data_IF_006248049345
#
_entry.id   IF_006248049345
#
_cell.length_a   1.000
_cell.length_b   1.000
_cell.length_c   1.000
_cell.angle_alpha   90.00
_cell.angle_beta   90.00
_cell.angle_gamma   90.00
#
_symmetry.space_group_name_H-M   'P 1'
#
loop_
_entity.id
_entity.type
_entity.pdbx_description
1 polymer ?
#
# COMPACT_ATOMS: atom_id res chain seq x y z
N UNK A 1 -5.72 -24.06 -8.00
CA UNK A 1 -5.70 -22.81 -8.54
C UNK A 1 -4.75 -21.69 -7.79
N UNK A 2 -3.48 -21.74 -8.19
CA UNK A 2 -2.80 -20.22 -7.67
C UNK A 2 -2.94 -19.38 -8.51
N UNK A 3 -2.63 -18.03 -7.60
CA UNK A 3 -2.85 -16.78 -8.17
C UNK A 3 -1.22 -16.08 -8.20
N UNK A 4 -0.89 -15.75 -9.62
CA UNK A 4 -0.02 -14.65 -10.13
C UNK A 4 -0.15 -13.41 -9.49
N UNK A 5 0.16 -12.38 -8.69
CA UNK A 5 -0.34 -11.09 -8.68
C UNK A 5 1.17 -10.55 -9.41
N UNK A 6 0.84 -9.64 -10.33
CA UNK A 6 2.01 -9.17 -11.53
C UNK A 6 1.83 -7.76 -11.21
N UNK A 7 2.84 -7.33 -10.35
CA UNK A 7 2.96 -6.22 -9.85
C UNK A 7 3.58 -5.18 -11.21
N UNK A 8 3.06 -4.32 -11.79
CA UNK A 8 3.61 -3.97 -12.84
C UNK A 8 3.38 -2.37 -13.48
N UNK A 9 4.13 -1.28 -14.06
CA UNK A 9 4.35 -0.10 -14.47
C UNK A 9 3.67 -0.88 -15.85
N UNK A 10 2.41 -0.26 -16.61
CA UNK A 10 2.57 -0.44 -18.31
C UNK A 10 2.76 0.20 -19.27
N UNK A 11 4.19 1.29 -18.58
CA UNK A 11 4.91 1.75 -19.82
C UNK A 11 6.51 1.20 -19.29
N UNK A 12 6.45 -0.06 -18.28
CA UNK A 12 7.75 -0.74 -18.33
C UNK A 12 8.10 -1.53 -18.88
N UNK A 13 9.01 -1.46 -20.02
CA UNK A 13 9.74 -2.43 -21.00
C UNK A 13 10.14 -3.56 -20.54
N UNK A 14 10.64 -3.98 -19.32
CA UNK A 14 10.79 -4.99 -18.47
C UNK A 14 9.51 -5.58 -18.04
N UNK A 15 8.21 -4.79 -17.48
CA UNK A 15 7.36 -5.41 -17.20
C UNK A 15 6.40 -5.91 -18.91
N UNK A 16 6.76 -5.09 -20.38
CA UNK A 16 6.57 -5.77 -21.19
C UNK A 16 7.23 -7.09 -21.30
N UNK A 17 8.93 -7.50 -21.66
CA UNK A 17 9.22 -8.44 -21.25
C UNK A 17 9.08 -9.68 -20.34
N UNK A 18 8.53 -8.82 -19.26
CA UNK A 18 7.94 -10.22 -18.34
C UNK A 18 7.10 -10.90 -18.57
N UNK A 19 5.78 -10.11 -19.03
CA UNK A 19 4.57 -10.51 -19.87
C UNK A 19 5.06 -11.57 -20.83
N UNK A 20 5.58 -11.39 -21.91
CA UNK A 20 6.02 -12.39 -22.49
C UNK A 20 6.65 -13.75 -22.17
N UNK A 21 7.54 -13.65 -21.23
CA UNK A 21 8.20 -14.73 -20.46
C UNK A 21 7.18 -15.64 -19.61
N UNK A 22 5.98 -14.45 -19.32
CA UNK A 22 4.61 -15.71 -18.31
C UNK A 22 4.05 -16.60 -19.15
N UNK A 23 4.02 -15.87 -20.34
CA UNK A 23 3.32 -16.28 -21.35
C UNK A 23 3.91 -17.72 -21.72
N UNK A 24 5.11 -18.08 -22.02
CA UNK A 24 5.43 -18.97 -22.26
C UNK A 24 6.28 -19.82 -21.14
N UNK A 25 5.59 -19.53 -19.69
CA UNK A 25 6.05 -20.17 -19.57
C UNK A 25 5.22 -21.85 -18.95
N UNK A 26 5.21 -22.73 -18.69
CA UNK A 26 4.43 -23.99 -18.54
C UNK A 26 4.48 -24.17 -17.38
N UNK A 27 3.07 -24.39 -16.91
CA UNK A 27 2.69 -24.48 -15.25
C UNK A 27 1.70 -25.60 -15.36
N UNK A 28 2.12 -26.59 -14.08
CA UNK A 28 2.03 -27.82 -13.61
C UNK A 28 0.88 -27.79 -12.90
N UNK A 29 0.12 -27.10 -12.64
CA UNK A 29 -1.03 -26.58 -12.22
C UNK A 29 -1.75 -25.19 -13.03
N UNK A 30 -3.25 -25.47 -12.74
CA UNK A 30 -3.88 -24.20 -13.25
C UNK A 30 -3.45 -22.86 -12.45
N UNK A 31 -3.45 -21.81 -12.84
CA UNK A 31 -2.67 -20.68 -13.03
C UNK A 31 -3.91 -19.49 -13.08
N UNK A 32 -4.07 -18.51 -12.34
CA UNK A 32 -4.97 -17.35 -12.38
C UNK A 32 -3.82 -15.93 -12.30
N UNK A 33 -3.82 -15.38 -13.70
CA UNK A 33 -2.67 -14.28 -13.12
C UNK A 33 -3.74 -12.57 -13.53
N UNK A 34 -3.28 -12.17 -12.18
CA UNK A 34 -3.83 -10.83 -11.67
C UNK A 34 -2.72 -9.86 -12.03
N UNK A 35 -3.17 -8.59 -12.86
CA UNK A 35 -2.36 -7.50 -12.33
C UNK A 35 -2.50 -6.34 -11.53
N UNK A 36 -1.85 -6.08 -11.17
CA UNK A 36 -1.21 -5.22 -9.98
C UNK A 36 -0.70 -3.51 -10.60
N UNK A 37 -1.69 -3.08 -10.19
CA UNK A 37 -0.41 -1.05 -10.45
C UNK A 37 0.70 -1.01 -9.64
N UNK A 38 1.87 -0.48 -10.48
CA UNK A 38 3.07 -0.18 -10.06
C UNK A 38 2.95 1.59 -10.68
N UNK A 39 3.92 2.15 -10.53
CA UNK A 39 4.18 3.80 -10.63
C UNK A 39 5.90 3.38 -10.40
N UNK A 40 6.74 3.65 -11.94
CA UNK A 40 7.91 3.60 -11.57
C UNK A 40 8.79 5.02 -11.25
N UNK A 41 7.73 5.89 -11.42
CA UNK A 41 8.35 7.35 -10.73
C UNK A 41 6.64 8.30 -11.08
N UNK A 42 6.00 7.89 -9.81
CA UNK A 42 4.80 8.27 -9.71
C UNK A 42 4.71 10.38 -10.27
N UNK A 43 5.70 10.96 -9.90
CA UNK A 43 6.10 12.51 -9.92
C UNK A 43 6.59 12.49 -11.59
N UNK A 44 6.80 11.30 -12.38
CA UNK A 44 7.26 11.89 -13.61
C UNK A 44 6.41 12.22 -14.81
N UNK A 45 5.93 13.64 -15.57
CA UNK A 45 4.89 13.90 -16.58
C UNK A 45 4.99 12.66 -17.46
N UNK A 46 5.60 12.02 -17.48
CA UNK A 46 5.37 10.64 -18.17
C UNK A 46 4.58 9.48 -17.84
N UNK A 47 4.74 9.64 -16.34
CA UNK A 47 4.30 8.69 -15.83
C UNK A 47 2.78 9.10 -14.96
N UNK A 48 2.76 10.19 -15.16
CA UNK A 48 0.96 10.99 -14.43
C UNK A 48 0.22 10.22 -15.32
N UNK A 49 0.03 10.13 -16.65
CA UNK A 49 -0.78 8.89 -17.06
C UNK A 49 -0.89 7.80 -17.07
N UNK A 50 -0.50 7.38 -16.69
CA UNK A 50 -0.44 5.29 -16.25
C UNK A 50 -1.00 5.48 -15.25
N UNK A 51 -1.81 6.25 -14.30
CA UNK A 51 -2.54 6.32 -12.78
C UNK A 51 -4.04 5.74 -14.10
N UNK A 52 -4.58 6.64 -14.81
CA UNK A 52 -5.44 6.43 -15.08
C UNK A 52 -5.76 4.63 -16.36
N UNK A 53 -4.45 4.34 -16.51
CA UNK A 53 -4.46 3.10 -17.53
C UNK A 53 -4.27 2.31 -16.59
N UNK A 54 -3.98 2.06 -15.34
CA UNK A 54 -4.02 1.46 -14.37
C UNK A 54 -5.53 1.46 -13.66
N UNK A 55 -6.47 2.42 -13.73
CA UNK A 55 -7.90 2.41 -13.50
C UNK A 55 -8.49 1.50 -14.29
N UNK A 56 -8.53 1.79 -15.59
CA UNK A 56 -9.31 0.79 -16.45
C UNK A 56 -8.76 -0.66 -16.22
N UNK A 57 -7.05 -0.84 -16.07
CA UNK A 57 -6.95 -1.98 -15.80
C UNK A 57 -7.70 -2.81 -14.23
N UNK A 58 -8.00 -1.82 -13.21
CA UNK A 58 -8.54 -2.75 -12.48
C UNK A 58 -10.00 -2.32 -12.68
N UNK A 59 -10.90 -2.08 -13.69
CA UNK A 59 -11.91 -1.87 -13.63
C UNK A 59 -12.14 -3.15 -13.94
N UNK A 60 -11.55 -3.45 -15.27
CA UNK A 60 -11.68 -4.92 -16.14
C UNK A 60 -11.42 -6.11 -15.46
N UNK A 61 -10.60 -6.34 -14.14
CA UNK A 61 -10.76 -6.86 -13.30
C UNK A 61 -11.94 -7.54 -12.67
N UNK A 62 -12.52 -5.70 -12.15
CA UNK A 62 -13.98 -6.04 -11.19
C UNK A 62 -15.24 -6.65 -12.24
N UNK A 63 -14.73 -6.00 -13.20
CA UNK A 63 -16.10 -6.41 -14.26
C UNK A 63 -15.97 -7.20 -15.15
N UNK A 64 -14.79 -7.43 -15.51
CA UNK A 64 -14.89 -9.37 -16.53
C UNK A 64 -13.51 -10.35 -16.34
N UNK A 65 -13.14 -10.13 -14.91
CA UNK A 65 -12.24 -10.96 -14.79
C UNK A 65 -10.88 -10.98 -14.75
N UNK A 66 -9.94 -12.02 -14.66
CA UNK A 66 -8.96 -11.94 -14.76
C UNK A 66 -8.37 -11.92 -16.49
N UNK A 67 -9.15 -12.74 -16.69
CA UNK A 67 -8.87 -12.94 -18.25
C UNK A 67 -9.01 -11.56 -19.41
N UNK A 68 -10.09 -10.05 -18.97
CA UNK A 68 -10.20 -9.37 -19.13
C UNK A 68 -9.79 -8.46 -19.07
N UNK A 69 -9.30 -8.35 -18.04
CA UNK A 69 -7.86 -7.57 -17.37
C UNK A 69 -6.70 -8.02 -17.84
N UNK A 70 -6.52 -9.28 -18.37
CA UNK A 70 -5.17 -9.73 -19.01
C UNK A 70 -5.25 -9.25 -20.53
N UNK A 71 -6.69 -9.68 -21.14
CA UNK A 71 -6.23 -8.78 -22.46
C UNK A 71 -6.59 -7.26 -22.94
N UNK A 72 -6.61 -6.51 -21.73
CA UNK A 72 -6.24 -5.33 -21.83
C UNK A 72 -5.26 -4.59 -21.56
N UNK A 73 -4.14 -5.30 -20.45
CA UNK A 73 -3.30 -4.68 -20.64
C UNK A 73 -2.51 -4.88 -21.67
N UNK A 74 -2.53 -6.53 -22.35
CA UNK A 74 -2.21 -6.66 -23.44
C UNK A 74 -2.19 -5.62 -24.64
N UNK A 75 -3.48 -5.24 -24.56
CA UNK A 75 -3.86 -4.27 -25.80
C UNK A 75 -3.73 -2.84 -25.58
N UNK A 76 -2.82 -2.31 -24.00
CA UNK A 76 -2.32 -0.65 -24.07
C UNK A 76 -0.95 -1.19 -24.19
N UNK A 77 -0.22 -2.46 -23.63
CA UNK A 77 0.70 -2.32 -23.77
C UNK A 77 1.24 -2.45 -25.47
N UNK A 78 0.77 -3.31 -26.30
CA UNK A 78 0.89 -2.92 -27.29
C UNK A 78 1.01 -1.81 -28.22
N UNK A 79 -0.35 -0.84 -27.73
CA UNK A 79 -0.62 0.32 -27.96
C UNK A 79 0.33 1.31 -27.34
N UNK A 80 1.25 1.22 -26.49
CA UNK A 80 2.20 1.80 -26.13
C UNK A 80 3.70 1.69 -26.65
N UNK A 81 3.98 0.17 -26.51
CA UNK A 81 5.24 0.11 -27.25
C UNK A 81 5.42 -0.33 -28.45
N UNK A 82 4.43 -0.54 -29.38
CA UNK A 82 4.27 -1.11 -30.69
C UNK A 82 3.79 0.33 -31.45
N UNK A 83 2.57 0.68 -30.84
CA UNK A 83 1.76 1.75 -32.33
C UNK A 83 2.15 3.19 -31.67
N UNK A 84 2.83 3.31 -30.30
CA UNK A 84 3.67 4.58 -30.09
C UNK A 84 2.39 5.44 -29.60
N UNK A 85 0.91 4.82 -28.99
CA UNK A 85 -0.15 6.04 -28.69
C UNK A 85 0.34 6.46 -27.36
N UNK A 86 -0.50 7.47 -27.21
CA UNK A 86 -0.57 7.98 -25.77
C UNK A 86 -1.35 7.56 -25.05
N UNK A 87 -1.51 6.40 -24.00
CA UNK A 87 -2.15 6.00 -23.38
C UNK A 87 -2.12 6.65 -21.81
N UNK A 88 -1.84 7.73 -21.37
CA UNK A 88 -2.41 8.81 -20.97
C UNK A 88 -3.68 9.57 -21.03
N UNK A 89 -3.90 9.33 -22.30
CA UNK A 89 -4.97 10.30 -23.21
C UNK A 89 -6.30 9.28 -22.63
N UNK A 90 -7.10 9.86 -21.50
CA UNK A 90 -8.26 9.02 -21.61
C UNK A 90 -9.30 8.41 -22.60
N UNK A 91 -9.63 9.08 -23.72
CA UNK A 91 -10.03 8.92 -25.34
C UNK A 91 -9.64 7.53 -25.96
N UNK A 92 -7.96 7.62 -25.80
CA UNK A 92 -7.53 6.71 -26.44
C UNK A 92 -7.72 4.86 -25.31
N UNK A 93 -7.75 5.29 -23.75
CA UNK A 93 -7.87 4.34 -23.09
C UNK A 93 -9.13 3.86 -22.87
N UNK A 94 -9.93 4.73 -23.15
CA UNK A 94 -11.25 4.41 -23.78
C UNK A 94 -11.87 3.67 -24.54
N UNK A 95 -11.18 3.73 -25.97
CA UNK A 95 -11.40 2.95 -26.98
C UNK A 95 -10.65 1.99 -27.03
N UNK A 96 -9.48 1.57 -26.25
CA UNK A 96 -8.60 0.41 -26.00
C UNK A 96 -8.84 -0.67 -25.24
N UNK A 97 -10.09 -0.21 -23.91
CA UNK A 97 -11.02 -0.80 -23.08
C UNK A 97 -12.28 -1.37 -24.44
N UNK A 98 -13.03 -0.64 -25.20
CA UNK A 98 -13.90 -1.12 -26.21
C UNK A 98 -13.77 -2.04 -27.09
N UNK A 99 -12.85 -2.01 -27.50
CA UNK A 99 -11.96 -2.91 -28.43
C UNK A 99 -11.68 -4.62 -27.78
N UNK A 100 -11.06 -3.67 -26.12
CA UNK A 100 -11.05 -5.17 -25.12
C UNK A 100 -12.62 -6.10 -24.75
N UNK A 101 -14.00 -5.34 -24.96
CA UNK A 101 -15.19 -5.43 -24.95
C UNK A 101 -15.73 -5.05 -23.27
N UNK A 102 -14.84 -4.02 -23.11
CA UNK A 102 -15.17 -3.39 -21.53
C UNK A 102 -16.06 -2.12 -21.96
N UNK A 103 -17.09 -1.60 -22.07
CA UNK A 103 -17.69 0.03 -22.22
C UNK A 103 -17.76 0.55 -21.51
N UNK A 104 -17.95 2.22 -22.00
CA UNK A 104 -18.34 3.04 -20.60
C UNK A 104 -17.13 3.37 -19.67
N UNK A 105 -15.74 3.51 -20.24
CA UNK A 105 -14.83 3.89 -19.84
C UNK A 105 -14.56 5.24 -19.78
N UNK A 106 -15.06 5.90 -20.50
CA UNK A 106 -14.58 7.55 -20.59
C UNK A 106 -15.84 8.11 -19.56
N UNK A 107 -17.10 7.88 -19.34
CA UNK A 107 -17.45 7.83 -18.06
C UNK A 107 -17.27 7.91 -16.12
N UNK A 108 -16.55 6.48 -16.89
CA UNK A 108 -16.14 5.85 -15.58
C UNK A 108 -14.97 6.50 -14.79
N UNK A 109 -14.17 7.01 -16.12
CA UNK A 109 -12.70 7.57 -15.89
C UNK A 109 -12.99 8.67 -14.93
N UNK A 110 -13.98 9.42 -15.81
CA UNK A 110 -14.93 10.87 -15.59
C UNK A 110 -15.33 11.06 -14.22
N UNK A 111 -15.82 10.26 -13.79
CA UNK A 111 -16.64 9.90 -12.46
C UNK A 111 -15.76 9.52 -11.53
N UNK A 112 -14.31 9.17 -11.99
CA UNK A 112 -13.14 9.14 -10.58
C UNK A 112 -13.38 7.65 -10.08
N UNK A 113 -13.69 6.31 -10.91
CA UNK A 113 -14.58 5.15 -10.98
C UNK A 113 -12.69 4.76 -11.03
N UNK A 114 -12.34 3.27 -10.19
CA UNK A 114 -11.19 2.89 -9.71
C UNK A 114 -10.25 3.44 -8.96
N UNK A 115 -10.51 4.58 -9.03
CA UNK A 115 -9.04 5.99 -7.99
C UNK A 115 -8.71 5.16 -6.67
N UNK A 116 -9.71 4.80 -6.25
CA UNK A 116 -9.66 4.65 -4.67
C UNK A 116 -9.10 3.22 -4.52
N UNK A 117 -9.32 1.85 -5.82
CA UNK A 117 -8.81 0.32 -5.44
C UNK A 117 -7.38 1.04 -6.02
N UNK A 118 -6.77 1.62 -6.94
CA UNK A 118 -5.52 1.66 -7.54
C UNK A 118 -4.85 2.41 -6.91
N UNK A 119 -5.33 3.33 -5.62
CA UNK A 119 -4.26 4.08 -4.55
C UNK A 119 -4.09 2.50 -3.54
N UNK A 120 -5.50 2.20 -3.33
CA UNK A 120 -4.86 1.24 -2.10
C UNK A 120 -4.31 0.23 -2.46
N UNK A 121 -4.25 -0.06 -3.67
CA UNK A 121 -3.32 -1.77 -4.39
C UNK A 121 -1.93 -1.16 -4.53
N UNK A 122 -1.61 0.47 -4.90
CA UNK A 122 -0.41 0.82 -4.54
C UNK A 122 0.04 0.99 -3.30
N UNK A 123 -0.71 1.01 -2.62
CA UNK A 123 -0.13 0.95 -0.75
C UNK A 123 0.40 -0.29 -0.18
N UNK A 124 -0.52 -1.07 -0.74
CA UNK A 124 -0.30 -2.57 -0.48
C UNK A 124 0.47 -3.38 -0.97
N UNK A 125 1.10 -3.16 -2.35
CA UNK A 125 2.21 -3.30 -2.98
C UNK A 125 3.32 -2.82 -2.61
N UNK A 126 3.25 -1.68 -1.84
CA UNK A 126 4.62 -0.77 -1.32
C UNK A 126 4.84 -1.71 0.18
N UNK A 127 3.25 -1.62 0.93
CA UNK A 127 3.33 -2.45 2.10
C UNK A 127 3.60 -4.19 2.35
N UNK A 128 3.48 -4.72 0.96
CA UNK A 128 4.29 -6.07 1.25
C UNK A 128 5.38 -6.13 0.39
N UNK A 129 6.28 -5.24 0.39
CA UNK A 129 7.61 -5.00 -0.21
C UNK A 129 8.00 -4.86 -1.82
N UNK A 130 6.63 -4.45 -2.47
CA UNK A 130 7.20 -4.69 -3.87
C UNK A 130 7.92 -3.20 -4.42
N UNK A 131 8.78 -3.14 -4.79
CA UNK A 131 9.96 -1.92 -4.83
C UNK A 131 10.51 -2.01 -6.23
N UNK A 132 9.93 -2.74 -7.38
CA UNK A 132 10.57 -2.39 -8.94
C UNK A 132 9.11 -3.44 -9.93
N UNK A 133 9.44 -3.03 -10.95
CA UNK A 133 7.99 -3.48 -12.31
C UNK A 133 9.34 -4.14 -13.27
N UNK A 134 8.33 -5.80 -13.40
CA UNK A 134 7.29 -5.97 -12.64
C UNK A 134 8.16 -6.80 -11.75
N UNK A 135 7.41 -7.12 -10.48
CA UNK A 135 7.63 -7.82 -9.46
C UNK A 135 6.34 -9.03 -9.51
N UNK A 136 6.85 -10.63 -9.43
CA UNK A 136 5.85 -11.35 -8.94
C UNK A 136 5.85 -12.15 -8.09
N UNK A 137 3.95 -12.35 -7.86
CA UNK A 137 3.98 -12.59 -6.32
C UNK A 137 3.25 -13.86 -6.07
N UNK A 138 3.43 -14.81 -5.72
CA UNK A 138 2.52 -16.35 -5.54
C UNK A 138 2.40 -16.48 -3.99
N UNK A 139 1.36 -16.50 -3.52
CA UNK A 139 1.42 -16.60 -1.56
C UNK A 139 2.21 -15.17 -1.17
N UNK A 140 3.34 -16.35 -0.37
CA UNK A 140 4.27 -15.34 0.25
C UNK A 140 5.19 -15.41 -0.30
N UNK A 141 5.49 -15.79 -1.56
CA UNK A 141 6.86 -16.23 -2.52
C UNK A 141 7.14 -14.68 -3.32
N UNK A 142 7.67 -13.77 -3.66
CA UNK A 142 7.98 -13.05 -4.57
C UNK A 142 9.61 -13.09 -5.54
N UNK A 143 9.49 -12.45 -6.77
CA UNK A 143 10.34 -12.67 -7.29
C UNK A 143 10.62 -11.55 -8.19
N UNK A 144 11.31 -10.18 -8.13
CA UNK A 144 11.41 -9.62 -8.71
C UNK A 144 12.34 -9.38 -10.46
N UNK A 145 11.88 -8.42 -11.45
CA UNK A 145 12.29 -8.25 -12.71
C UNK A 145 11.72 -9.39 -13.77
N UNK A 146 12.06 -9.12 -15.31
CA UNK A 146 11.58 -10.11 -16.13
C UNK A 146 12.36 -11.47 -16.35
N UNK A 147 11.78 -12.17 -15.39
CA UNK A 147 12.50 -13.65 -14.79
C UNK A 147 12.28 -14.57 -16.46
N UNK A 148 12.94 -15.62 -16.01
CA UNK A 148 13.00 -16.34 -17.25
C UNK A 148 11.46 -17.50 -17.05
N UNK A 149 10.76 -18.06 -18.22
CA UNK A 149 9.82 -18.77 -17.95
C UNK A 149 10.18 -20.13 -17.11
N UNK A 150 11.01 -20.57 -16.90
CA UNK A 150 11.37 -21.67 -15.77
C UNK A 150 11.86 -20.68 -14.49
N UNK A 151 11.87 -20.28 -14.28
CA UNK A 151 11.96 -18.74 -13.16
C UNK A 151 10.73 -18.88 -12.60
N UNK A 152 9.80 -18.58 -13.44
CA UNK A 152 8.56 -18.19 -13.08
C UNK A 152 7.54 -19.42 -13.16
N UNK A 153 8.02 -20.50 -13.89
CA UNK A 153 7.17 -21.77 -13.24
C UNK A 153 7.75 -22.42 -12.06
N UNK A 154 9.14 -22.48 -11.80
CA UNK A 154 9.34 -22.66 -9.93
C UNK A 154 9.01 -21.74 -8.75
N UNK A 155 8.92 -20.54 -9.21
CA UNK A 155 8.44 -19.27 -8.24
C UNK A 155 6.69 -20.29 -7.83
N UNK A 156 5.68 -20.35 -9.34
CA UNK A 156 4.76 -21.05 -8.78
C UNK A 156 4.76 -22.22 -8.23
N UNK A 157 5.39 -23.47 -8.45
CA UNK A 157 6.14 -24.70 -7.97
C UNK A 157 6.07 -25.10 -6.50
N UNK A 158 6.69 -23.90 -6.03
CA UNK A 158 7.85 -23.77 -4.92
C UNK A 158 7.27 -22.72 -3.78
N UNK A 159 6.21 -21.82 -4.31
CA UNK A 159 5.64 -20.97 -3.41
C UNK A 159 4.82 -21.27 -2.24
N UNK A 160 5.10 -19.98 -1.14
CA UNK A 160 4.53 -20.70 0.33
C UNK A 160 3.14 -20.33 0.02
N UNK A 161 2.35 -21.11 0.37
CA UNK A 161 0.93 -20.52 0.29
C UNK A 161 0.88 -19.77 1.73
N UNK A 162 0.17 -18.05 1.23
CA UNK A 162 -0.54 -17.29 1.81
C UNK A 162 -1.66 -17.83 2.79
N UNK A 163 -1.48 -17.07 4.05
CA UNK A 163 -1.69 -17.26 5.33
C UNK A 163 -3.18 -16.38 5.09
N UNK A 164 -3.76 -17.31 4.96
CA UNK A 164 -5.51 -16.81 5.19
C UNK A 164 -5.72 -15.77 6.96
N UNK A 165 -5.76 -14.53 6.67
CA UNK A 165 -6.06 -13.76 7.55
C UNK A 165 -7.21 -13.34 7.62
N UNK A 166 -7.74 -12.54 8.77
CA UNK A 166 -9.24 -11.86 8.40
C UNK A 166 -8.50 -10.45 7.73
N UNK A 167 -9.84 -9.56 7.07
CA UNK A 167 -9.02 -8.60 6.69
C UNK A 167 -8.33 -7.22 7.41
N UNK A 168 -9.19 -7.44 8.48
CA UNK A 168 -8.50 -6.51 9.51
C UNK A 168 -7.40 -6.76 9.82
N UNK A 169 -6.58 -7.97 10.30
CA UNK A 169 -5.73 -8.13 10.32
C UNK A 169 -4.39 -7.82 9.29
N UNK A 170 -4.55 -8.41 8.38
CA UNK A 170 -4.04 -7.71 6.79
C UNK A 170 -3.99 -6.23 6.72
N UNK A 171 -4.89 -5.70 6.61
CA UNK A 171 -4.90 -3.98 6.92
C UNK A 171 -4.26 -3.53 7.78
N UNK A 172 -3.88 -4.29 9.20
CA UNK A 172 -3.18 -3.60 10.46
C UNK A 172 -1.85 -3.75 9.80
N UNK A 173 -1.32 -4.80 9.62
CA UNK A 173 -0.28 -5.47 9.23
C UNK A 173 0.31 -4.60 8.13
N UNK A 174 -0.29 -4.42 6.89
CA UNK A 174 0.03 -3.28 5.83
C UNK A 174 0.25 -1.94 6.20
N UNK A 175 -0.37 -1.50 7.61
CA UNK A 175 -0.63 -0.30 8.26
C UNK A 175 0.88 -0.23 9.34
N UNK A 176 0.75 -0.93 9.58
CA UNK A 176 3.07 -1.06 10.68
C UNK A 176 3.27 -1.32 9.70
N UNK A 177 3.66 -1.95 8.49
CA UNK A 177 4.87 -2.01 7.33
C UNK A 177 4.80 -0.51 6.78
N UNK A 178 3.46 0.09 6.47
CA UNK A 178 4.03 1.48 6.30
C UNK A 178 4.10 2.50 6.67
N UNK A 179 4.09 2.67 8.38
CA UNK A 179 4.78 2.87 9.33
C UNK A 179 5.90 2.89 9.50
N UNK A 180 6.67 1.55 9.50
CA UNK A 180 8.22 1.33 9.19
C UNK A 180 8.91 1.62 7.97
N UNK A 181 8.27 2.17 6.60
CA UNK A 181 8.53 2.69 5.51
C UNK A 181 8.63 4.10 5.92
N UNK A 182 8.18 4.48 6.66
CA UNK A 182 7.99 6.71 7.03
C UNK A 182 6.79 7.06 6.31
N UNK A 183 5.81 6.12 5.57
CA UNK A 183 4.73 6.62 4.81
C UNK A 183 3.24 6.54 6.40
N UNK A 184 3.37 7.29 6.79
CA UNK A 184 2.19 7.43 7.64
C UNK A 184 0.91 7.72 7.20
N UNK A 185 0.85 8.59 6.12
CA UNK A 185 -0.23 8.71 5.61
C UNK A 185 -0.79 7.61 4.58
N UNK A 186 0.07 7.07 3.74
CA UNK A 186 -0.39 5.70 3.34
C UNK A 186 -0.67 5.01 4.59
N UNK A 187 -0.11 4.74 5.33
CA UNK A 187 -0.56 3.94 6.82
C UNK A 187 -2.03 4.37 7.15
N UNK A 188 -2.29 5.83 7.35
CA UNK A 188 -3.97 6.00 7.26
C UNK A 188 -4.98 5.76 6.36
N UNK A 189 -4.19 5.99 5.44
CA UNK A 189 -5.42 5.70 4.13
C UNK A 189 -5.96 3.95 4.34
N UNK A 190 -4.68 3.37 4.96
CA UNK A 190 -5.03 1.87 5.19
C UNK A 190 -5.98 1.44 6.14
N UNK A 191 -6.28 2.05 7.17
CA UNK A 191 -7.03 2.38 8.18
C UNK A 191 -7.87 2.90 8.16
N UNK A 192 -8.38 2.95 7.03
CA UNK A 192 -9.24 4.16 7.37
C UNK A 192 -10.91 3.06 7.66
N UNK A 193 -10.99 2.04 6.98
CA UNK A 193 -12.09 1.07 7.16
C UNK A 193 -11.70 0.42 8.81
N UNK A 194 -10.75 -0.16 8.81
CA UNK A 194 -10.78 -0.18 10.38
C UNK A 194 -10.90 0.75 11.76
N UNK A 195 -10.62 2.11 11.75
CA UNK A 195 -11.09 3.47 12.28
C UNK A 195 -12.45 3.80 12.21
N UNK A 196 -12.95 3.34 11.02
CA UNK A 196 -14.77 3.14 10.74
C UNK A 196 -15.54 1.66 11.99
N UNK A 197 -14.70 1.10 11.79
CA UNK A 197 -15.63 -0.56 12.42
C UNK A 197 -14.84 -0.72 13.49
N UNK A 198 -13.71 -0.15 13.67
CA UNK A 198 -12.91 -1.15 14.53
C UNK A 198 -12.00 0.22 15.50
N UNK A 199 -12.75 1.32 15.71
CA UNK A 199 -11.86 2.63 16.40
C UNK A 199 -11.88 2.87 17.44
N UNK A 200 -12.54 1.70 18.48
CA UNK A 200 -12.20 1.70 19.51
C UNK A 200 -11.63 0.29 20.25
N UNK A 201 -11.16 -0.73 19.25
CA UNK A 201 -10.33 -1.85 19.82
C UNK A 201 -8.31 -0.57 20.15
N UNK A 202 -7.61 -1.01 21.08
CA UNK A 202 -6.92 -0.25 21.36
C UNK A 202 -5.70 -0.38 20.36
N UNK A 203 -5.39 -1.35 19.51
CA UNK A 203 -4.08 -1.50 19.09
C UNK A 203 -4.50 -0.86 17.70
N UNK A 204 -6.12 -0.97 17.10
CA UNK A 204 -6.01 0.06 16.19
C UNK A 204 -5.82 1.68 16.27
N UNK A 205 -6.46 2.19 17.83
CA UNK A 205 -5.70 3.38 17.79
C UNK A 205 -4.56 3.67 18.43
N UNK A 206 -3.73 2.78 18.77
CA UNK A 206 -2.37 2.85 18.90
C UNK A 206 -1.81 3.30 17.92
N UNK A 207 -2.04 2.39 16.54
CA UNK A 207 -1.36 2.70 15.59
C UNK A 207 -1.78 3.43 14.53
N UNK A 208 -3.03 4.12 14.86
CA UNK A 208 -3.49 5.29 13.98
C UNK A 208 -2.89 6.88 15.08
N UNK A 209 -2.69 6.35 16.29
CA UNK A 209 -1.94 7.21 17.14
C UNK A 209 0.00 7.42 16.49
N UNK A 210 0.39 7.09 16.21
CA UNK A 210 1.97 6.14 15.67
C UNK A 210 1.30 7.64 14.31
N UNK A 211 0.51 6.70 13.44
CA UNK A 211 -0.16 7.72 12.44
C UNK A 211 0.60 8.64 12.05
N UNK A 212 -0.89 9.12 13.30
CA UNK A 212 -0.96 10.99 13.30
C UNK A 212 0.11 12.09 13.96
N UNK A 213 1.20 11.16 14.56
CA UNK A 213 2.29 11.41 15.15
C UNK A 213 3.49 11.32 13.83
N UNK A 214 3.36 10.44 13.07
CA UNK A 214 3.87 10.63 12.20
C UNK A 214 3.97 11.76 10.80
N UNK A 215 2.66 12.15 10.74
CA UNK A 215 1.97 13.05 10.12
C UNK A 215 1.88 14.38 10.13
N UNK A 216 2.70 14.58 11.48
CA UNK A 216 2.59 15.34 12.25
C UNK A 216 1.07 16.29 12.71
N UNK A 217 0.21 15.21 12.44
CA UNK A 217 -0.82 15.94 12.70
C UNK A 217 -1.51 15.69 14.40
N UNK A 218 -0.67 15.88 15.16
CA UNK A 218 -0.09 16.34 16.98
C UNK A 218 -1.00 16.50 17.58
N UNK A 219 -2.18 16.85 16.94
CA UNK A 219 -3.81 17.42 17.72
C UNK A 219 -4.67 16.06 17.94
N UNK A 220 -4.80 15.17 16.59
CA UNK A 220 -5.14 14.31 16.34
C UNK A 220 -4.44 13.15 16.75
N UNK A 221 -3.39 13.13 17.07
CA UNK A 221 -2.23 12.03 17.87
C UNK A 221 -2.57 12.06 19.36
N UNK A 222 -2.68 13.66 20.12
CA UNK A 222 -3.05 13.81 21.48
C UNK A 222 -4.47 13.19 21.65
N UNK A 223 -5.25 13.75 21.07
CA UNK A 223 -6.48 13.22 21.25
C UNK A 223 -7.03 11.97 21.83
N UNK A 224 -6.33 11.43 20.67
CA UNK A 224 -6.20 9.34 20.14
C UNK A 224 -5.59 9.09 21.56
N UNK A 225 -4.92 9.45 22.05
CA UNK A 225 -3.48 9.03 22.94
C UNK A 225 -4.03 9.13 24.12
N UNK A 226 -4.74 10.56 25.05
CA UNK A 226 -5.37 10.64 25.79
C UNK A 226 -6.85 9.79 25.96
N UNK A 227 -7.58 9.31 25.28
CA UNK A 227 -8.88 8.38 25.20
C UNK A 227 -8.43 7.05 25.47
N UNK A 228 -6.78 7.07 24.81
CA UNK A 228 -6.19 5.46 24.50
C UNK A 228 -6.02 5.20 26.15
N UNK A 229 -5.32 5.99 26.87
CA UNK A 229 -4.87 6.28 28.29
C UNK A 229 -5.83 6.09 29.22
N UNK A 230 -7.13 6.71 29.09
CA UNK A 230 -8.55 6.34 30.01
C UNK A 230 -8.51 5.03 29.90
N UNK A 231 -8.50 4.79 28.95
CA UNK A 231 -8.93 2.94 28.87
C UNK A 231 -8.14 1.81 29.85
N UNK A 232 -6.61 1.99 28.79
CA UNK A 232 -5.49 1.47 29.27
C UNK A 232 -4.54 2.48 29.93
N UNK A 233 -4.62 3.39 31.16
CA UNK A 233 -3.69 3.68 31.93
C UNK A 233 -2.29 3.02 32.51
N UNK A 234 -2.09 1.70 31.96
CA UNK A 234 -0.64 1.12 31.87
C UNK A 234 0.06 1.04 30.71
N UNK A 235 -0.40 1.15 29.93
CA UNK A 235 -0.23 1.59 28.82
C UNK A 235 1.23 2.45 28.41
N UNK A 236 2.61 1.97 28.77
CA UNK A 236 4.08 2.76 28.76
C UNK A 236 4.00 3.61 27.39
N UNK A 237 3.97 2.71 26.18
CA UNK A 237 3.93 3.11 25.02
C UNK A 237 2.64 4.57 24.61
N UNK A 238 2.11 4.18 24.81
CA UNK A 238 1.05 5.11 24.54
C UNK A 238 1.51 6.50 25.46
N UNK A 239 1.48 6.26 26.89
CA UNK A 239 2.31 7.43 27.73
C UNK A 239 3.40 8.58 26.94
N UNK A 240 4.76 7.20 26.49
CA UNK A 240 5.59 7.73 26.47
C UNK A 240 5.75 8.72 24.76
N UNK A 241 4.13 7.87 23.59
CA UNK A 241 4.56 8.37 22.68
C UNK A 241 3.23 10.34 22.74
N UNK A 242 2.08 10.25 23.89
CA UNK A 242 1.89 11.30 23.81
C UNK A 242 2.75 12.58 24.76
N UNK A 243 3.51 11.84 25.59
CA UNK A 243 4.68 13.12 26.06
C UNK A 243 6.09 13.64 24.51
N UNK A 244 5.92 12.95 23.86
CA UNK A 244 6.45 12.79 22.67
C UNK A 244 5.69 13.94 21.74
N UNK A 245 4.63 13.66 21.44
CA UNK A 245 3.39 14.30 20.89
C UNK A 245 3.14 15.93 21.63
N UNK A 246 3.35 15.87 22.89
CA UNK A 246 3.40 17.33 23.23
C UNK A 246 4.77 17.92 23.25
N UNK A 247 6.02 17.57 23.41
CA UNK A 247 7.48 17.28 23.08
C UNK A 247 6.95 18.70 22.05
N UNK A 248 6.73 17.81 20.70
CA UNK A 248 6.78 18.30 19.48
C UNK A 248 5.51 19.20 19.33
N UNK A 249 4.51 19.43 19.55
CA UNK A 249 3.73 20.52 20.12
C UNK A 249 4.40 21.66 20.34
N UNK A 250 5.79 21.40 21.41
CA UNK A 250 6.04 23.24 22.01
C UNK A 250 4.80 22.93 23.23
N UNK A 251 4.78 22.10 23.77
CA UNK A 251 4.09 21.73 24.91
C UNK A 251 5.09 21.38 26.25
N UNK A 252 6.33 21.32 26.60
CA UNK A 252 6.74 20.60 27.00
C UNK A 252 7.17 20.49 28.89
N UNK A 253 5.71 21.55 29.21
CA UNK A 253 5.45 21.19 30.52
C UNK A 253 4.15 20.22 30.88
N UNK A 254 3.32 20.22 29.96
CA UNK A 254 2.71 19.07 29.85
C UNK A 254 3.02 17.28 29.08
N UNK A 255 4.01 18.00 28.64
CA UNK A 255 5.02 16.23 28.32
C UNK A 255 5.36 15.74 29.36
N UNK A 256 6.33 16.94 30.18
CA UNK A 256 7.15 16.06 31.82
C UNK A 256 6.45 15.04 32.38
N UNK A 257 4.79 15.17 32.84
CA UNK A 257 4.86 14.01 33.90
C UNK A 257 4.42 13.10 32.94
N UNK A 258 4.02 12.63 31.47
CA UNK A 258 3.63 11.64 30.80
C UNK A 258 4.87 10.95 30.52
N UNK A 259 6.27 11.87 30.07
CA UNK A 259 7.23 11.26 29.84
C UNK A 259 8.29 10.81 31.61
N UNK A 260 7.94 11.43 32.56
CA UNK A 260 8.75 10.53 33.37
C UNK A 260 7.94 9.47 34.16
N UNK A 261 6.41 9.35 33.96
CA UNK A 261 5.43 8.32 34.16
C UNK A 261 5.96 6.86 33.04
N UNK A 262 6.20 6.95 32.14
CA UNK A 262 6.43 6.09 30.96
C UNK A 262 8.01 5.48 31.32
N UNK A 263 8.95 6.63 31.58
CA UNK A 263 10.43 6.02 31.93
C UNK A 263 10.23 5.42 33.29
N UNK A 264 9.72 5.35 33.86
CA UNK A 264 9.23 5.03 35.53
C UNK A 264 8.64 3.63 34.91
N UNK A 265 7.91 2.93 34.09
CA UNK A 265 7.64 2.10 33.96
C UNK A 265 8.25 1.01 32.90
N UNK A 266 8.93 1.88 31.90
CA UNK A 266 10.19 0.96 31.33
C UNK A 266 11.61 1.54 31.00
N UNK A 267 12.33 0.30 31.19
CA UNK A 267 13.47 0.73 31.16
C UNK A 267 14.02 1.23 29.87
N UNK A 268 13.34 1.50 28.56
CA UNK A 268 14.11 1.65 27.70
C UNK A 268 14.56 2.88 27.21
N UNK A 269 16.09 2.89 26.67
CA UNK A 269 16.71 4.30 26.46
C UNK A 269 16.16 5.57 26.04
N UNK A 270 15.16 5.10 24.90
CA UNK A 270 14.45 6.20 23.82
C UNK A 270 13.87 7.07 25.34
N UNK A 271 12.99 6.46 26.33
CA UNK A 271 11.68 6.83 27.17
C UNK A 271 13.12 7.66 28.28
N UNK A 272 13.86 7.66 28.49
CA UNK A 272 15.33 8.24 29.18
C UNK A 272 15.55 9.58 28.89
N UNK A 273 15.83 9.35 27.54
CA UNK A 273 16.43 10.70 26.41
C UNK A 273 15.19 11.50 26.50
N UNK A 274 13.92 11.11 25.89
CA UNK A 274 13.16 12.22 25.85
C UNK A 274 12.61 13.16 27.46
N UNK A 275 12.62 12.36 28.30
CA UNK A 275 12.69 12.69 29.34
C UNK A 275 13.70 14.13 29.82
N UNK A 276 14.90 13.55 29.84
CA UNK A 276 15.93 14.23 30.08
C UNK A 276 15.87 15.43 29.13
N UNK A 277 15.42 15.06 27.63
CA UNK A 277 15.45 16.27 26.46
C UNK A 277 14.42 17.72 27.34
N UNK A 278 13.13 16.55 27.51
CA UNK A 278 12.09 18.03 27.78
C UNK A 278 12.53 18.58 29.54
N UNK A 279 13.11 17.64 30.36
CA UNK A 279 13.16 18.44 31.79
C UNK A 279 14.31 19.79 31.35
N UNK A 280 15.35 19.74 30.59
CA UNK A 280 16.13 20.58 30.01
C UNK A 280 15.95 22.10 29.35
N UNK A 281 14.35 21.85 28.97
CA UNK A 281 13.68 22.84 28.25
C UNK A 281 12.73 23.43 29.47
N UNK A 282 12.22 23.02 30.45
CA UNK A 282 11.70 22.86 31.42
C UNK A 282 12.13 23.59 32.88
N UNK A 283 13.34 23.35 32.88
CA UNK A 283 14.04 24.07 34.02
C UNK A 283 14.74 25.20 33.44
#
# INVERSE_FOLDING_TARGET
>A
MKRIEVWADLVCSWAHIGKRRLEQAEFDEDVEIVWRPYLIDPMAPATAGTFDAHRVVALALDRGGPALQDALVERIMHAYFVDGSDIGDRATLAALAAEAGLDGMAEALDAGEGTDEVRDQLLRGKAIGVTTSPTFVVGESAIAGAQSPEVLADLVRHAVPARELPDEVTRLRHAESLLDLRDPLGALRIMEPLLAEHGDDPSVRLLAARAYFGSAQLGRARETLESLLERTPGDHYARFLLGRTLERANRPVEALPHLRMAAAMSSEADYTDALRRVESRVS
#
